data_IF_947235192904
#
_entry.id   IF_947235192904
#
_cell.length_a   1.000
_cell.length_b   1.000
_cell.length_c   1.000
_cell.angle_alpha   90.00
_cell.angle_beta   90.00
_cell.angle_gamma   90.00
#
_symmetry.space_group_name_H-M   'P 1'
#
loop_
_entity.id
_entity.type
_entity.pdbx_description
1 polymer ?
#
# COMPACT_ATOMS: atom_id res chain seq x y z
N UNK A 1 -47.41 1.35 8.27
CA UNK A 1 -45.90 1.52 7.77
C UNK A 1 -45.69 0.45 6.86
N UNK A 2 -45.08 1.35 5.50
CA UNK A 2 -44.35 0.28 4.74
C UNK A 2 -43.03 0.44 4.37
N UNK A 3 -42.24 -1.02 4.02
CA UNK A 3 -41.21 -0.86 4.78
C UNK A 3 -40.16 -0.26 3.70
N UNK A 4 -38.93 0.42 4.00
CA UNK A 4 -38.33 1.31 2.99
C UNK A 4 -37.74 0.20 2.04
N UNK A 5 -37.54 0.19 0.93
CA UNK A 5 -36.72 -0.85 0.43
C UNK A 5 -34.99 -0.94 0.66
N UNK A 6 -34.68 -2.63 0.88
CA UNK A 6 -33.39 -2.19 1.14
C UNK A 6 -32.66 -2.28 -0.13
N UNK A 7 -32.13 -0.84 -0.13
CA UNK A 7 -30.88 -0.52 -0.88
C UNK A 7 -30.07 -2.00 -0.57
N UNK A 8 -29.44 -2.12 -2.36
CA UNK A 8 -28.56 -3.17 -2.53
C UNK A 8 -27.34 -2.40 -1.91
N UNK A 9 -26.32 -2.64 -1.25
CA UNK A 9 -25.30 -2.44 -1.44
C UNK A 9 -24.35 -2.87 -2.35
N UNK A 10 -23.81 -2.26 -2.95
CA UNK A 10 -22.83 -3.09 -4.40
C UNK A 10 -21.90 -3.85 -3.66
N UNK A 11 -21.78 -4.84 -4.35
CA UNK A 11 -20.36 -5.59 -3.96
C UNK A 11 -18.86 -4.55 -3.87
N UNK A 12 -18.14 -4.89 -2.83
CA UNK A 12 -17.37 -4.29 -2.46
C UNK A 12 -16.61 -3.90 -3.23
N UNK A 13 -16.08 -3.02 -4.48
CA UNK A 13 -15.63 -3.58 -5.57
C UNK A 13 -14.08 -2.79 -4.74
N UNK A 14 -13.01 -3.65 -4.38
CA UNK A 14 -12.09 -3.53 -4.13
C UNK A 14 -11.14 -2.73 -5.13
N UNK A 15 -10.98 -1.41 -4.46
CA UNK A 15 -10.72 -0.21 -4.76
C UNK A 15 -8.74 -0.49 -5.61
N UNK A 16 -8.97 -0.72 -6.66
CA UNK A 16 -7.30 -1.26 -6.63
C UNK A 16 -6.66 0.41 -6.86
N UNK A 17 -6.04 0.67 -6.45
CA UNK A 17 -5.29 1.55 -6.27
C UNK A 17 -4.06 1.50 -7.57
N UNK A 18 -4.30 1.84 -8.79
CA UNK A 18 -3.45 1.90 -9.61
C UNK A 18 -2.28 3.02 -9.44
N UNK A 19 -1.71 3.69 -8.38
CA UNK A 19 -1.29 4.90 -8.11
C UNK A 19 0.62 5.16 -8.69
N UNK A 20 1.18 5.69 -8.97
CA UNK A 20 2.58 5.98 -8.75
C UNK A 20 2.90 5.94 -7.35
N UNK A 21 3.63 4.76 -6.56
CA UNK A 21 4.04 4.24 -5.40
C UNK A 21 4.92 5.10 -5.13
N UNK A 22 5.20 5.73 -3.43
CA UNK A 22 6.09 6.55 -3.33
C UNK A 22 7.67 5.94 -3.87
N UNK A 23 8.32 6.77 -4.30
CA UNK A 23 9.68 6.17 -5.07
C UNK A 23 10.62 6.84 -3.46
N UNK A 24 11.49 5.72 -2.92
CA UNK A 24 11.91 6.09 -1.65
C UNK A 24 13.54 6.44 -2.11
N UNK A 25 14.04 6.23 -3.58
CA UNK A 25 15.48 6.33 -4.18
C UNK A 25 16.12 7.89 -3.71
N UNK A 26 15.05 8.88 -3.28
CA UNK A 26 15.60 10.38 -2.51
C UNK A 26 16.24 9.67 -1.02
N UNK A 27 15.97 9.27 -0.50
CA UNK A 27 16.32 8.72 1.10
C UNK A 27 17.28 7.14 0.75
N UNK A 28 17.59 7.22 -0.32
CA UNK A 28 19.32 6.07 -0.55
C UNK A 28 20.50 6.93 0.39
N UNK A 29 20.19 7.95 0.43
CA UNK A 29 21.78 8.75 1.06
C UNK A 29 21.34 8.91 2.49
N UNK A 30 20.24 8.42 2.80
CA UNK A 30 20.00 8.45 4.76
C UNK A 30 20.47 7.17 5.54
N UNK A 31 21.01 7.35 6.59
CA UNK A 31 21.93 6.80 7.80
C UNK A 31 20.63 5.58 7.56
N UNK A 32 21.52 3.89 7.54
CA UNK A 32 20.73 2.83 7.55
C UNK A 32 19.51 2.75 8.37
N UNK A 33 19.88 3.45 9.37
CA UNK A 33 18.42 3.28 10.04
C UNK A 33 17.72 3.82 10.20
N UNK A 34 17.36 4.90 9.33
CA UNK A 34 16.52 5.84 8.68
C UNK A 34 15.75 4.80 7.52
N UNK A 35 16.45 4.63 6.39
CA UNK A 35 16.18 3.38 5.70
C UNK A 35 15.23 2.23 5.78
N UNK A 36 15.80 1.63 7.53
CA UNK A 36 15.31 0.71 7.52
C UNK A 36 13.70 1.02 8.33
N UNK A 37 13.53 2.26 9.04
CA UNK A 37 12.45 3.18 9.28
C UNK A 37 11.40 3.25 8.18
N UNK A 38 11.96 3.92 7.19
CA UNK A 38 11.27 3.77 6.00
C UNK A 38 10.58 2.48 5.15
N UNK A 39 11.62 1.14 5.15
CA UNK A 39 10.79 0.01 4.83
C UNK A 39 9.89 -0.09 5.68
N UNK A 40 9.71 -0.24 7.07
CA UNK A 40 9.03 -0.62 8.42
C UNK A 40 7.87 0.58 8.07
N UNK A 41 7.96 1.38 7.68
CA UNK A 41 6.56 2.37 7.53
C UNK A 41 6.04 1.63 6.38
N UNK A 42 6.91 1.79 4.62
CA UNK A 42 6.03 1.50 3.59
C UNK A 42 5.29 -0.08 3.90
N UNK A 43 5.83 -0.75 4.20
CA UNK A 43 5.27 -2.05 4.73
C UNK A 43 3.91 -2.08 5.13
N UNK A 44 4.03 -1.08 6.58
CA UNK A 44 2.43 -0.65 7.12
C UNK A 44 2.27 -0.06 6.47
N UNK A 45 2.54 1.09 5.55
CA UNK A 45 1.48 1.38 4.77
C UNK A 45 0.61 0.71 3.53
N UNK A 46 1.02 -0.19 3.24
CA UNK A 46 0.79 -1.65 2.56
C UNK A 46 -0.59 -2.56 2.66
N UNK A 47 0.04 -2.72 4.06
CA UNK A 47 -0.96 -3.22 5.02
C UNK A 47 -2.05 -2.52 5.44
N UNK A 48 -2.47 -1.18 5.85
CA UNK A 48 -3.00 -0.53 6.38
C UNK A 48 -4.07 0.09 5.14
N UNK A 49 -3.70 -0.60 4.05
CA UNK A 49 -4.39 -0.31 2.15
C UNK A 49 -4.67 -1.54 2.00
N UNK A 50 -4.10 -2.85 2.41
CA UNK A 50 -5.10 -3.93 2.23
C UNK A 50 -6.04 -4.25 3.42
N UNK A 51 -5.86 -3.81 4.44
CA UNK A 51 -6.73 -3.81 5.38
C UNK A 51 -8.16 -2.68 5.57
N UNK A 52 -7.84 -1.88 4.56
CA UNK A 52 -9.24 -0.85 4.06
C UNK A 52 -9.12 -1.49 2.89
N UNK A 53 -9.15 -2.75 2.51
CA UNK A 53 -10.10 -3.72 1.29
C UNK A 53 -9.09 -3.11 -0.18
N UNK A 54 -8.29 -2.86 0.07
CA UNK A 54 -7.86 -1.90 -1.32
C UNK A 54 -6.67 -3.21 -1.70
N UNK A 55 -6.50 -3.68 -2.84
CA UNK A 55 -5.96 -4.17 -3.40
C UNK A 55 -4.76 -4.21 -4.22
N UNK A 56 -2.95 -4.64 -3.98
CA UNK A 56 -2.27 -3.43 -4.65
C UNK A 56 -2.50 -4.12 -5.46
N UNK A 57 -1.70 -3.13 -7.10
CA UNK A 57 -1.51 -3.31 -8.20
C UNK A 57 -1.01 -4.50 -8.78
N UNK A 58 0.58 -3.91 -7.62
CA UNK A 58 1.98 -4.93 -7.60
C UNK A 58 1.75 -6.18 -6.53
N UNK A 59 2.61 -7.14 -7.26
CA UNK A 59 2.90 -8.25 -6.13
C UNK A 59 3.59 -7.52 -4.55
N UNK A 60 3.14 -8.82 -3.49
CA UNK A 60 4.18 -7.67 -2.84
C UNK A 60 5.73 -8.08 -2.77
N UNK A 61 6.21 -9.25 -3.65
CA UNK A 61 7.06 -9.63 -4.01
C UNK A 61 8.16 -8.63 -4.41
N UNK A 62 7.29 -7.95 -5.47
CA UNK A 62 7.72 -6.80 -6.33
C UNK A 62 7.82 -5.58 -5.78
N UNK A 63 7.13 -5.18 -4.68
CA UNK A 63 7.07 -3.99 -3.82
C UNK A 63 7.96 -3.75 -3.44
N UNK A 64 8.47 -4.99 -2.02
CA UNK A 64 9.32 -5.37 -1.02
C UNK A 64 10.72 -5.41 -1.97
N UNK A 65 10.98 -6.08 -3.20
CA UNK A 65 12.35 -5.93 -4.37
C UNK A 65 12.72 -4.13 -4.58
N UNK A 66 11.89 -3.58 -5.01
CA UNK A 66 11.83 -2.28 -5.29
C UNK A 66 12.26 -1.44 -4.10
N UNK A 67 11.26 -1.36 -2.90
CA UNK A 67 11.37 -0.65 -1.70
C UNK A 67 13.48 -0.94 -1.29
N UNK A 68 13.80 -2.34 -1.84
CA UNK A 68 14.85 -2.51 -0.75
C UNK A 68 15.91 -2.03 -2.07
N UNK A 69 16.05 -2.73 -3.25
CA UNK A 69 16.62 -1.40 -4.27
C UNK A 69 16.40 -0.10 -4.10
N UNK A 70 15.93 0.79 -4.05
CA UNK A 70 15.33 2.19 -3.74
C UNK A 70 15.61 2.81 -2.43
N UNK A 71 16.11 1.96 -1.34
CA UNK A 71 16.74 2.25 -0.34
C UNK A 71 18.20 1.92 0.18
N UNK A 72 18.63 0.61 -0.73
CA UNK A 72 20.05 0.01 -0.90
C UNK A 72 19.90 -1.15 0.33
N UNK A 73 18.86 -0.99 0.78
CA UNK A 73 18.94 -2.38 1.96
C UNK A 73 19.09 -3.99 1.78
#
# INVERSE_FOLDING_TARGET
MKPMPEVPVPPQSACKIAGPWPTYTSFRNLPERERWALYGSAKAYRQALEDQGFVMAESYDAFIKRVTDELEL
#
